data_IF_188247264684
#
_entry.id   IF_188247264684
#
_cell.length_a   1.000
_cell.length_b   1.000
_cell.length_c   1.000
_cell.angle_alpha   90.00
_cell.angle_beta   90.00
_cell.angle_gamma   90.00
#
_symmetry.space_group_name_H-M   'P 1'
#
loop_
_entity.id
_entity.type
_entity.pdbx_description
1 polymer ?
#
# COMPACT_ATOMS: atom_id res chain seq x y z
N UNK A 1 -5.84 22.28 12.33
CA UNK A 1 -7.06 22.34 11.00
C UNK A 1 -7.13 20.84 10.81
N UNK A 2 -7.91 20.01 10.77
CA UNK A 2 -8.57 18.62 10.26
C UNK A 2 -8.56 18.97 9.14
N UNK A 3 -7.84 19.04 7.59
CA UNK A 3 -8.59 18.86 6.68
C UNK A 3 -9.35 17.26 6.27
N UNK A 4 -10.45 17.38 6.31
CA UNK A 4 -11.37 16.09 5.51
C UNK A 4 -11.28 15.87 4.03
N UNK A 5 -10.78 17.19 3.17
CA UNK A 5 -10.63 16.85 2.08
C UNK A 5 -9.00 16.31 1.56
N UNK A 6 -9.01 14.86 1.47
CA UNK A 6 -7.75 14.57 1.18
C UNK A 6 -7.57 14.46 -0.54
N UNK A 7 -6.30 15.42 -0.76
CA UNK A 7 -6.52 15.18 -2.45
C UNK A 7 -5.47 14.03 -2.51
N UNK A 8 -5.78 14.16 -4.29
CA UNK A 8 -5.20 12.85 -5.14
C UNK A 8 -3.38 13.02 -4.45
N UNK A 9 -2.75 13.84 -4.57
CA UNK A 9 -1.36 14.06 -4.12
C UNK A 9 -1.27 13.74 -2.57
N UNK A 10 -1.88 14.19 -1.74
CA UNK A 10 -1.65 13.47 -0.30
C UNK A 10 -1.88 11.63 -0.10
N UNK A 11 -2.92 11.22 -1.10
CA UNK A 11 -3.01 10.12 -1.67
C UNK A 11 -1.72 9.55 -2.16
N UNK A 12 -1.71 9.49 -2.73
CA UNK A 12 -0.11 9.00 -3.81
C UNK A 12 0.96 9.10 -2.28
N UNK A 13 1.18 10.70 -2.04
CA UNK A 13 1.99 10.20 -0.80
C UNK A 13 1.97 8.77 0.25
N UNK A 14 0.38 9.48 0.98
CA UNK A 14 -0.15 7.80 1.86
C UNK A 14 0.22 6.49 1.46
N UNK A 15 -0.24 6.04 0.00
CA UNK A 15 -0.17 5.21 -0.53
C UNK A 15 1.44 4.72 -0.68
N UNK A 16 2.65 5.70 -1.01
CA UNK A 16 3.72 5.23 -1.20
C UNK A 16 4.02 5.47 0.33
N UNK A 17 4.25 6.04 1.14
CA UNK A 17 4.46 5.83 2.65
C UNK A 17 4.05 4.46 3.17
N UNK A 18 2.54 4.09 2.76
CA UNK A 18 2.25 2.92 3.28
C UNK A 18 3.22 1.82 2.89
N UNK A 19 4.03 1.86 1.24
CA UNK A 19 5.19 0.87 1.06
C UNK A 19 6.39 0.46 1.85
N UNK A 20 6.77 2.02 2.47
CA UNK A 20 7.51 1.87 3.28
C UNK A 20 7.66 1.57 4.76
N UNK A 21 6.76 2.29 5.41
CA UNK A 21 6.07 1.93 6.49
C UNK A 21 4.67 2.04 7.00
N UNK A 22 4.75 1.47 8.20
CA UNK A 22 3.41 0.93 8.53
C UNK A 22 2.14 2.36 9.04
N UNK A 23 1.22 2.39 7.70
CA UNK A 23 0.49 3.48 8.14
C UNK A 23 -0.91 3.69 9.18
N UNK A 24 -0.68 4.92 9.83
CA UNK A 24 -1.37 5.02 11.15
C UNK A 24 -3.19 4.36 10.59
N UNK A 25 -3.86 4.16 11.69
CA UNK A 25 -5.29 3.70 11.64
C UNK A 25 -6.04 4.76 10.98
N UNK A 26 -5.71 6.32 11.01
CA UNK A 26 -6.18 7.28 10.75
C UNK A 26 -5.90 7.41 9.39
N UNK A 27 -4.64 7.11 8.75
CA UNK A 27 -4.14 7.81 7.48
C UNK A 27 -4.90 6.43 6.73
N UNK A 28 -4.87 5.29 6.84
CA UNK A 28 -5.35 4.27 6.06
C UNK A 28 -7.23 4.52 6.04
N UNK A 29 -7.75 5.14 7.16
CA UNK A 29 -9.43 5.59 6.90
C UNK A 29 -9.06 6.82 6.19
N UNK A 30 -8.85 7.51 6.10
CA UNK A 30 -8.28 8.46 4.98
C UNK A 30 -8.45 8.15 4.11
N UNK A 31 -7.45 7.25 3.71
CA UNK A 31 -7.29 6.73 2.11
C UNK A 31 -8.21 6.00 1.39
N UNK A 32 -8.74 5.01 2.25
CA UNK A 32 -9.92 4.54 2.23
C UNK A 32 -11.32 5.09 1.59
N UNK A 33 -11.35 5.93 2.00
CA UNK A 33 -12.58 6.81 1.90
C UNK A 33 -12.52 7.83 0.84
N UNK A 34 -11.24 8.23 0.26
CA UNK A 34 -10.80 8.91 -1.37
C UNK A 34 -10.36 8.06 -2.21
N UNK A 35 -10.47 6.82 -2.01
CA UNK A 35 -10.44 5.81 -2.81
C UNK A 35 -11.90 5.16 -3.03
N UNK A 36 -12.68 5.36 -2.59
CA UNK A 36 -14.09 5.34 -2.82
C UNK A 36 -14.73 6.04 -3.70
N UNK A 37 -13.84 7.37 -3.77
CA UNK A 37 -14.50 8.69 -4.39
C UNK A 37 -13.64 8.83 -5.77
N UNK A 38 -12.31 8.48 -5.98
CA UNK A 38 -11.31 8.57 -7.16
C UNK A 38 -10.49 7.41 -7.99
N UNK A 39 -11.32 7.16 -8.78
CA UNK A 39 -11.20 6.02 -9.82
C UNK A 39 -9.34 5.82 -9.90
N UNK A 40 -8.68 6.64 -10.33
CA UNK A 40 -7.30 6.98 -10.47
C UNK A 40 -6.74 6.73 -10.02
N UNK A 41 -6.85 7.23 -7.90
CA UNK A 41 -6.05 6.79 -7.35
C UNK A 41 -6.41 4.92 -6.21
N UNK A 42 -8.11 4.97 -6.67
CA UNK A 42 -7.68 3.19 -6.88
C UNK A 42 -6.99 2.29 -7.65
N UNK A 43 -6.82 2.76 -8.49
CA UNK A 43 -6.05 2.01 -9.92
C UNK A 43 -4.49 1.95 -9.09
N UNK A 44 -4.20 3.42 -9.42
CA UNK A 44 -2.76 3.21 -8.60
C UNK A 44 -2.52 2.42 -7.67
N UNK A 45 -3.20 2.71 -6.04
CA UNK A 45 -3.46 2.08 -5.22
C UNK A 45 -3.10 0.10 -5.57
N UNK A 46 -4.24 -0.15 -6.46
CA UNK A 46 -3.88 -1.38 -7.03
C UNK A 46 -2.34 -1.94 -7.42
N UNK A 47 -1.76 -0.68 -8.58
CA UNK A 47 -0.98 -0.91 -9.01
C UNK A 47 0.18 -0.92 -8.24
N UNK A 48 0.59 -0.24 -7.09
CA UNK A 48 1.30 -0.09 -5.65
C UNK A 48 1.10 -1.28 -5.12
N UNK A 49 0.34 -1.80 -4.90
CA UNK A 49 -0.17 -3.27 -4.10
C UNK A 49 0.34 -4.57 -4.73
N UNK A 50 0.11 -4.75 -6.05
CA UNK A 50 0.88 -5.55 -7.06
C UNK A 50 2.26 -5.71 -7.08
N UNK A 51 2.80 -4.43 -6.94
CA UNK A 51 4.07 -4.63 -7.06
C UNK A 51 4.90 -4.28 -5.50
N UNK A 52 4.38 -4.62 -4.61
CA UNK A 52 4.80 -5.01 -3.05
C UNK A 52 4.64 -6.39 -3.28
N UNK A 53 3.39 -7.52 -3.48
CA UNK A 53 3.21 -8.40 -3.19
C UNK A 53 3.86 -8.94 -4.30
N UNK A 54 4.89 -8.73 -5.75
CA UNK A 54 6.11 -8.67 -6.50
C UNK A 54 7.10 -9.06 -5.69
N UNK A 55 7.16 -8.06 -5.60
CA UNK A 55 8.67 -7.44 -4.32
C UNK A 55 8.69 -8.93 -3.51
N UNK A 56 7.41 -8.95 -2.74
CA UNK A 56 7.43 -9.86 -1.28
C UNK A 56 7.66 -11.17 -1.75
N UNK A 57 7.19 -12.19 -2.72
CA UNK A 57 7.64 -13.20 -3.53
C UNK A 57 8.85 -13.26 -4.49
N UNK A 58 9.44 -11.87 -4.67
CA UNK A 58 11.15 -12.10 -5.12
C UNK A 58 11.54 -12.41 -3.65
N UNK A 59 11.60 -11.60 -2.29
CA UNK A 59 12.01 -11.51 -1.20
C UNK A 59 12.18 -12.56 -0.32
N UNK A 60 11.06 -13.62 -0.58
CA UNK A 60 10.59 -14.96 -0.24
C UNK A 60 11.98 -15.43 -1.16
N UNK A 61 13.23 -16.21 0.14
CA UNK A 61 13.63 -16.89 -0.68
C UNK A 61 12.67 -18.33 -1.37
N UNK A 62 13.38 -18.82 -2.32
CA UNK A 62 12.88 -20.27 -3.16
C UNK A 62 13.05 -21.01 -1.72
N UNK A 63 11.48 -21.56 -1.04
CA UNK A 63 11.63 -22.72 0.04
C UNK A 63 10.76 -23.65 -1.41
N UNK A 64 11.43 -24.11 -2.77
CA UNK A 64 11.93 -25.67 -2.87
C UNK A 64 13.20 -25.71 -3.01
N UNK A 65 14.42 -24.91 -2.13
CA UNK A 65 15.40 -25.16 -2.08
C UNK A 65 15.93 -24.74 -0.67
N UNK A 66 15.47 -25.54 0.66
CA UNK A 66 15.77 -24.18 1.75
C UNK A 66 15.02 -24.84 3.21
N UNK A 67 14.13 -25.88 2.73
CA UNK A 67 13.84 -26.88 4.05
C UNK A 67 14.56 -27.51 5.33
N UNK A 68 15.13 -26.87 5.69
CA UNK A 68 15.80 -27.44 7.40
C UNK A 68 15.68 -27.14 8.57
N UNK A 69 14.66 -27.03 9.42
CA UNK A 69 14.58 -28.53 9.98
C UNK A 69 13.58 -28.68 11.43
N UNK A 70 12.98 -28.84 11.16
CA UNK A 70 12.00 -30.02 12.34
C UNK A 70 11.09 -30.81 12.09
#
# INVERSE_FOLDING_TARGET
>A
MMRVKMTCKEAHRVVSEGLDRDLSLFERLRLRLHLRICDACTRFNGQMALLRQAMRKLSAPDDAAGQERK
#
